data_IF_354281692702
#
_entry.id   IF_354281692702
#
_cell.length_a   1.000
_cell.length_b   1.000
_cell.length_c   1.000
_cell.angle_alpha   90.00
_cell.angle_beta   90.00
_cell.angle_gamma   90.00
#
_symmetry.space_group_name_H-M   'P 1'
#
loop_
_entity.id
_entity.type
_entity.pdbx_description
1 polymer ?
#
# COMPACT_ATOMS: atom_id res chain seq x y z
N UNK A 1 -12.64 -13.36 14.07
CA UNK A 1 -11.27 -12.90 14.19
C UNK A 1 -11.02 -11.74 13.56
N UNK A 2 -10.32 -10.47 14.33
CA UNK A 2 -10.24 -9.10 13.72
C UNK A 2 -9.20 -9.63 12.83
N UNK A 3 -9.34 -8.91 11.55
CA UNK A 3 -8.11 -8.82 10.66
C UNK A 3 -6.90 -8.20 10.96
N UNK A 4 -6.38 -8.44 11.18
CA UNK A 4 -4.61 -7.92 11.45
C UNK A 4 -4.26 -7.71 9.80
N UNK A 5 -3.67 -6.53 10.01
CA UNK A 5 -3.48 -5.62 8.86
C UNK A 5 -1.88 -5.23 9.33
N UNK A 6 -0.89 -6.35 8.02
CA UNK A 6 -0.03 -6.26 8.37
C UNK A 6 1.19 -5.61 7.04
N UNK A 7 2.20 -4.79 7.29
CA UNK A 7 2.97 -3.84 6.61
C UNK A 7 3.94 -5.18 6.44
N UNK A 8 4.56 -5.41 5.03
CA UNK A 8 5.80 -5.79 5.14
C UNK A 8 7.13 -4.71 4.16
N UNK A 9 8.11 -5.06 4.89
CA UNK A 9 8.77 -4.29 4.33
C UNK A 9 10.25 -4.79 3.75
N UNK A 10 10.66 -4.95 2.60
CA UNK A 10 11.37 -5.59 1.90
C UNK A 10 13.21 -5.11 1.53
N UNK A 11 13.80 -5.10 2.08
CA UNK A 11 15.53 -4.78 2.37
C UNK A 11 15.82 -5.06 0.64
N UNK A 12 15.57 -5.53 0.04
CA UNK A 12 15.72 -6.20 -1.27
C UNK A 12 14.36 -5.89 -2.30
N UNK A 13 14.60 -4.92 -3.44
CA UNK A 13 13.80 -4.20 -4.30
C UNK A 13 13.44 -5.66 -5.21
N UNK A 14 14.09 -6.66 -5.53
CA UNK A 14 13.70 -8.15 -6.62
C UNK A 14 12.62 -9.08 -5.29
N UNK A 15 12.54 -9.11 -4.11
CA UNK A 15 12.03 -9.64 -3.42
C UNK A 15 10.37 -9.04 -3.23
N UNK A 16 10.53 -7.34 -2.68
CA UNK A 16 9.49 -6.73 -2.96
C UNK A 16 8.54 -6.79 -4.67
N UNK A 17 9.09 -7.31 -5.29
CA UNK A 17 8.65 -7.22 -6.99
C UNK A 17 8.32 -8.86 -6.70
N UNK A 18 8.71 -9.49 -6.62
CA UNK A 18 8.13 -11.28 -6.50
C UNK A 18 7.24 -10.74 -5.39
N UNK A 19 7.19 -10.70 -4.53
CA UNK A 19 5.81 -11.05 -3.55
C UNK A 19 4.92 -9.95 -4.33
N UNK A 20 4.89 -8.64 -4.72
CA UNK A 20 3.52 -8.22 -6.04
C UNK A 20 3.16 -9.01 -7.03
N UNK A 21 4.10 -9.88 -7.51
CA UNK A 21 3.45 -10.73 -8.31
C UNK A 21 2.56 -11.84 -7.75
N UNK A 22 2.95 -12.16 -6.69
CA UNK A 22 2.41 -13.23 -5.81
C UNK A 22 0.71 -12.39 -5.09
N UNK A 23 0.77 -11.35 -5.07
CA UNK A 23 -0.34 -10.59 -4.70
C UNK A 23 -1.53 -10.47 -6.06
N UNK A 24 -0.95 -10.01 -7.41
CA UNK A 24 -1.08 -10.47 -8.56
C UNK A 24 -1.95 -11.39 -8.65
N UNK A 25 -1.31 -12.38 -8.52
CA UNK A 25 -1.70 -13.99 -8.91
C UNK A 25 -2.88 -14.19 -7.92
N UNK A 26 -3.31 -13.42 -6.63
CA UNK A 26 -4.39 -13.52 -5.94
C UNK A 26 -5.44 -12.47 -6.44
N UNK A 27 -5.46 -11.52 -7.44
CA UNK A 27 -6.75 -10.61 -7.51
C UNK A 27 -6.42 -9.59 -6.57
N UNK A 28 -5.26 -9.04 -6.03
CA UNK A 28 -5.04 -7.85 -5.75
C UNK A 28 -4.39 -6.89 -6.53
N UNK A 29 -4.59 -5.31 -6.47
CA UNK A 29 -4.37 -4.32 -7.49
C UNK A 29 -2.46 -4.58 -7.23
N UNK A 30 -1.91 -4.47 -8.44
CA UNK A 30 -0.53 -4.50 -8.37
C UNK A 30 0.19 -3.35 -8.08
N UNK A 31 0.68 -3.71 -6.75
CA UNK A 31 1.51 -3.04 -5.91
C UNK A 31 2.58 -2.43 -6.66
N UNK A 32 3.05 -0.92 -6.35
CA UNK A 32 4.49 -0.40 -6.59
C UNK A 32 5.24 -0.40 -5.68
N UNK A 33 6.69 -0.76 -6.31
CA UNK A 33 7.42 -0.97 -5.48
C UNK A 33 7.81 0.86 -5.19
N UNK A 34 8.05 1.41 -4.02
CA UNK A 34 8.83 2.44 -3.53
C UNK A 34 9.72 2.20 -2.63
N UNK A 35 10.86 2.79 -2.24
CA UNK A 35 11.93 2.99 -1.52
C UNK A 35 11.55 4.13 -0.56
N UNK A 36 11.15 3.69 0.63
CA UNK A 36 10.67 4.38 1.74
C UNK A 36 11.64 3.80 3.02
N UNK A 37 11.84 5.12 3.80
CA UNK A 37 12.94 4.56 5.06
C UNK A 37 11.58 3.99 6.20
N UNK A 38 12.32 2.45 6.80
CA UNK A 38 11.79 1.53 7.15
C UNK A 38 11.26 2.45 8.90
N UNK A 39 11.76 3.42 8.92
CA UNK A 39 11.45 4.12 10.70
C UNK A 39 10.26 4.26 10.39
N UNK A 40 10.17 5.34 9.06
CA UNK A 40 8.77 6.13 8.60
C UNK A 40 7.68 5.65 8.64
N UNK A 41 8.19 4.26 8.08
CA UNK A 41 6.66 3.43 7.96
C UNK A 41 6.49 2.42 9.22
N UNK A 42 7.77 2.54 10.08
CA UNK A 42 7.54 1.98 11.38
C UNK A 42 6.84 2.39 12.46
N UNK A 43 6.92 3.85 12.46
CA UNK A 43 6.28 4.73 13.14
C UNK A 43 4.89 5.14 12.62
N UNK A 44 4.46 4.95 11.17
CA UNK A 44 3.18 4.89 10.72
C UNK A 44 2.39 3.79 11.14
N UNK A 45 2.69 2.83 11.16
CA UNK A 45 2.12 1.68 11.20
C UNK A 45 1.90 1.37 12.99
N UNK A 46 2.83 2.17 13.78
CA UNK A 46 2.64 2.15 15.54
C UNK A 46 1.64 2.85 15.64
N UNK A 47 1.24 4.18 14.55
CA UNK A 47 0.17 4.96 14.93
C UNK A 47 -1.19 5.02 14.76
N UNK A 48 -0.84 3.94 13.22
CA UNK A 48 -2.43 3.36 12.73
C UNK A 48 -2.53 2.04 13.22
N UNK A 49 -1.46 1.19 14.25
CA UNK A 49 -2.69 0.11 14.75
C UNK A 49 -2.20 -1.05 13.95
N UNK A 50 -0.72 -1.07 12.87
CA UNK A 50 -0.80 -2.16 11.71
C UNK A 50 0.81 -2.56 12.32
N UNK A 51 1.10 -4.03 12.07
CA UNK A 51 2.07 -4.48 12.25
C UNK A 51 3.21 -4.54 11.36
N UNK A 52 4.42 -4.14 11.22
CA UNK A 52 5.18 -3.81 10.39
C UNK A 52 6.19 -4.96 10.56
N UNK A 53 6.96 -5.67 9.51
CA UNK A 53 7.64 -6.59 9.67
C UNK A 53 8.67 -6.20 8.43
N UNK A 54 10.24 -6.25 8.94
CA UNK A 54 10.99 -6.27 7.95
C UNK A 54 11.24 -7.78 7.37
N UNK A 55 11.61 -7.78 6.10
CA UNK A 55 12.20 -8.78 5.46
C UNK A 55 13.73 -8.70 5.09
N UNK A 56 14.71 -9.62 5.44
CA UNK A 56 15.60 -9.64 4.88
C UNK A 56 16.17 -10.01 3.30
N UNK A 57 17.30 -9.91 2.55
CA UNK A 57 17.07 -9.78 1.17
C UNK A 57 16.94 -10.71 1.39
N UNK A 58 16.65 -12.26 -0.09
CA UNK A 58 16.61 -13.17 -0.03
C UNK A 58 15.61 -14.20 0.60
N UNK A 59 14.67 -13.54 1.56
CA UNK A 59 13.48 -14.20 2.01
C UNK A 59 12.66 -14.22 1.29
N UNK A 60 11.99 -15.07 0.96
CA UNK A 60 10.75 -15.60 0.71
C UNK A 60 9.33 -15.73 1.39
N UNK A 61 8.68 -14.97 1.01
CA UNK A 61 7.25 -14.58 1.85
C UNK A 61 6.08 -15.09 1.11
N UNK A 62 5.00 -15.62 1.35
CA UNK A 62 4.03 -15.80 0.95
C UNK A 62 3.06 -15.08 1.46
N UNK A 63 2.05 -14.41 0.74
CA UNK A 63 0.85 -13.86 0.91
C UNK A 63 0.25 -15.34 1.95
N UNK A 64 -0.80 -14.69 2.23
CA UNK A 64 -1.60 -15.69 3.15
C UNK A 64 -2.82 -16.16 2.36
N UNK A 65 -3.68 -16.87 1.99
CA UNK A 65 -4.21 -17.85 0.89
C UNK A 65 -5.60 -17.26 1.38
N UNK A 66 -5.79 -16.04 2.21
CA UNK A 66 -7.06 -16.08 2.45
C UNK A 66 -6.87 -14.25 3.29
N UNK A 67 -7.22 -13.41 2.14
CA UNK A 67 -7.14 -12.46 2.31
C UNK A 67 -8.47 -11.49 3.13
N UNK A 68 -8.79 -10.24 3.67
CA UNK A 68 -10.13 -9.79 3.33
C UNK A 68 -9.90 -8.76 2.56
N UNK A 69 -12.07 -9.61 2.37
CA UNK A 69 -12.11 -8.61 1.22
C UNK A 69 -12.24 -7.41 0.57
N UNK A 70 -12.23 -6.47 1.95
CA UNK A 70 -12.59 -5.12 1.89
C UNK A 70 -10.63 -4.83 2.78
N UNK A 71 -10.19 -4.18 2.01
CA UNK A 71 -9.01 -3.21 2.78
C UNK A 71 -9.43 -1.71 2.84
N UNK A 72 -9.11 -1.54 4.20
CA UNK A 72 -9.60 0.02 4.68
C UNK A 72 -8.75 1.56 3.94
N UNK A 73 -7.64 1.02 3.10
CA UNK A 73 -6.67 1.51 3.08
C UNK A 73 -7.05 1.83 1.46
N UNK A 74 -8.03 1.19 0.78
CA UNK A 74 -7.85 1.38 -0.96
C UNK A 74 -9.35 2.48 -0.73
N UNK A 75 -9.91 3.42 0.47
CA UNK A 75 -11.03 3.90 0.04
C UNK A 75 -10.71 5.39 0.17
N UNK A 76 -9.22 5.41 0.12
CA UNK A 76 -8.82 6.80 0.04
C UNK A 76 -8.03 6.88 -1.05
N UNK A 77 -8.23 6.67 -2.70
CA UNK A 77 -7.89 7.43 -3.63
C UNK A 77 -8.31 8.36 -4.62
N UNK A 78 -9.14 9.19 -3.87
CA UNK A 78 -9.52 10.22 -4.36
C UNK A 78 -9.06 11.31 -4.28
N UNK A 79 -8.07 11.65 -5.12
CA UNK A 79 -7.65 13.39 -5.17
C UNK A 79 -8.50 14.40 -5.40
N UNK A 80 -8.93 15.53 -4.39
CA UNK A 80 -9.31 16.15 -4.31
C UNK A 80 -9.62 16.24 -5.77
N UNK A 81 -11.24 16.89 -6.36
CA UNK A 81 -10.84 17.41 -7.52
C UNK A 81 -10.40 18.37 -8.45
N UNK A 82 -9.67 18.63 -8.70
CA UNK A 82 -8.86 19.78 -9.36
C UNK A 82 -10.05 20.54 -9.80
N UNK A 83 -10.14 21.75 -8.95
CA UNK A 83 -11.38 23.39 -8.88
C UNK A 83 -10.94 23.33 -10.49
N UNK A 84 -11.14 23.00 -11.67
CA UNK A 84 -11.44 23.78 -12.71
C UNK A 84 -12.31 25.38 -12.74
N UNK A 85 -11.58 26.28 -12.50
CA UNK A 85 -11.75 27.66 -12.48
C UNK A 85 -12.79 27.47 -13.45
N UNK A 86 -13.67 27.75 -13.98
CA UNK A 86 -14.43 27.72 -14.74
C UNK A 86 -14.97 29.19 -14.90
N UNK A 87 -13.68 29.43 -16.46
CA UNK A 87 -13.88 30.77 -16.76
C UNK A 87 -15.44 30.79 -17.12
N UNK A 88 -16.00 32.00 -16.73
CA UNK A 88 -17.19 32.49 -16.96
C UNK A 88 -16.87 33.87 -17.26
N UNK A 89 -17.68 34.22 -18.23
CA UNK A 89 -17.39 35.91 -19.05
C UNK A 89 -17.83 36.96 -18.33
N UNK A 90 -17.37 38.14 -17.67
CA UNK A 90 -18.35 39.10 -17.47
C UNK A 90 -18.14 40.38 -18.15
N UNK A 91 -19.56 40.61 -19.27
CA UNK A 91 -19.52 41.65 -20.04
C UNK A 91 -20.01 43.55 -19.03
N UNK A 92 -19.01 43.81 -19.28
CA UNK A 92 -19.74 45.18 -19.43
C UNK A 92 -19.08 46.22 -19.59
#
# INVERSE_FOLDING_TARGET
MGAINKVLMFESEDDATRYALLLEAQDFPTPTVEKIDSEEVAEFCRGAGYQAEMIAAGMLVIPPESNAEELDWQKEEVPPPRRSFLRFPMRS
#
